data_IF_487946451135
#
_entry.id   IF_487946451135
#
_cell.length_a   1.000
_cell.length_b   1.000
_cell.length_c   1.000
_cell.angle_alpha   90.00
_cell.angle_beta   90.00
_cell.angle_gamma   90.00
#
_symmetry.space_group_name_H-M   'P 1'
#
loop_
_entity.id
_entity.type
_entity.pdbx_description
1 polymer ?
#
# COMPACT_ATOMS: atom_id res chain seq x y z
N UNK A 1 1.78 -4.28 1.98
CA UNK A 1 0.84 -5.53 2.58
C UNK A 1 1.59 -5.92 4.11
N UNK A 2 3.21 -6.40 3.87
CA UNK A 2 3.10 -6.55 4.73
C UNK A 2 3.65 -6.05 6.35
N UNK A 3 2.78 -4.72 6.67
CA UNK A 3 2.82 -4.49 7.58
C UNK A 3 1.62 -4.38 8.48
N UNK A 4 0.32 -4.87 7.07
CA UNK A 4 -0.67 -5.25 8.57
C UNK A 4 -0.88 -6.64 8.29
N UNK A 5 -0.30 -7.60 7.89
CA UNK A 5 0.83 -8.93 8.24
C UNK A 5 1.37 -8.50 9.71
N UNK A 6 2.30 -7.83 9.87
CA UNK A 6 2.93 -7.81 10.54
C UNK A 6 2.23 -7.25 12.23
N UNK A 7 1.07 -6.45 12.29
CA UNK A 7 0.17 -5.41 12.63
C UNK A 7 -0.65 -6.85 13.50
N UNK A 8 -0.94 -7.80 12.36
CA UNK A 8 -1.83 -8.39 12.79
C UNK A 8 -1.61 -9.92 13.60
N UNK A 9 -0.08 -10.39 13.07
CA UNK A 9 0.71 -11.43 14.19
C UNK A 9 1.29 -10.51 15.34
N UNK A 10 1.11 -9.50 15.70
CA UNK A 10 1.88 -8.44 17.07
C UNK A 10 0.51 -8.41 18.13
N UNK A 11 -0.97 -8.39 17.19
CA UNK A 11 -2.22 -8.67 18.54
C UNK A 11 -1.98 -9.76 18.94
N UNK A 12 -1.61 -10.73 17.86
CA UNK A 12 -2.40 -12.14 17.78
C UNK A 12 -1.40 -12.53 19.17
N UNK A 13 -0.21 -12.36 18.85
CA UNK A 13 0.95 -12.63 20.12
C UNK A 13 0.80 -11.90 21.32
N UNK A 14 0.43 -11.04 21.52
CA UNK A 14 -0.58 -10.74 22.97
C UNK A 14 -1.52 -10.67 23.32
N UNK A 15 -2.55 -11.69 22.33
CA UNK A 15 -3.57 -12.47 22.96
C UNK A 15 -3.27 -13.45 23.42
N UNK A 16 -2.15 -14.50 22.97
CA UNK A 16 -1.92 -15.41 23.20
C UNK A 16 -1.14 -15.75 24.35
N UNK A 17 -0.67 -14.34 25.01
CA UNK A 17 0.59 -14.07 26.68
C UNK A 17 -0.47 -13.58 27.00
N UNK A 18 -1.90 -13.15 27.03
CA UNK A 18 -3.11 -13.20 27.95
C UNK A 18 -3.90 -14.91 28.41
N UNK A 19 -3.58 -15.47 27.59
CA UNK A 19 -4.30 -17.01 27.42
C UNK A 19 -3.42 -17.89 28.21
N UNK A 20 -1.84 -17.39 28.42
CA UNK A 20 -0.99 -18.92 28.86
C UNK A 20 0.06 -17.82 29.59
N UNK A 21 -0.06 -18.22 30.90
CA UNK A 21 1.01 -18.03 31.71
C UNK A 21 3.13 -18.11 31.09
N UNK A 22 2.85 -17.58 29.91
CA UNK A 22 4.34 -17.86 29.03
C UNK A 22 4.86 -16.83 29.76
N UNK A 23 5.49 -16.49 30.46
CA UNK A 23 6.92 -15.46 30.94
C UNK A 23 7.14 -14.63 29.68
N UNK A 24 7.38 -13.42 29.76
CA UNK A 24 8.00 -12.80 28.13
C UNK A 24 8.94 -13.05 28.32
N UNK A 25 9.76 -14.25 27.81
CA UNK A 25 10.73 -14.43 27.12
C UNK A 25 11.72 -13.05 26.58
N UNK A 26 13.02 -13.07 26.51
CA UNK A 26 13.74 -11.61 26.27
C UNK A 26 13.69 -11.96 24.19
N UNK A 27 13.44 -12.51 24.06
CA UNK A 27 12.93 -12.49 22.59
C UNK A 27 11.58 -11.41 21.92
N UNK A 28 10.96 -11.49 23.06
CA UNK A 28 10.06 -10.10 22.91
C UNK A 28 10.41 -8.69 22.53
N UNK A 29 11.24 -8.53 23.16
CA UNK A 29 11.75 -6.78 22.75
C UNK A 29 12.68 -6.92 21.44
N UNK A 30 13.19 -7.80 21.24
CA UNK A 30 13.63 -7.91 19.58
C UNK A 30 12.67 -7.76 18.70
N UNK A 31 11.17 -8.78 18.82
CA UNK A 31 10.74 -8.44 17.70
C UNK A 31 9.69 -7.58 17.93
N UNK A 32 9.42 -6.82 18.87
CA UNK A 32 8.74 -5.29 19.09
C UNK A 32 9.84 -4.20 18.54
N UNK A 33 11.21 -4.48 18.76
CA UNK A 33 11.86 -3.72 18.19
C UNK A 33 12.03 -3.89 16.28
N UNK A 34 12.05 -4.75 15.95
CA UNK A 34 12.03 -5.60 14.32
C UNK A 34 10.88 -4.69 13.94
N UNK A 35 9.45 -4.76 14.72
CA UNK A 35 8.36 -4.40 13.93
C UNK A 35 8.59 -2.77 13.94
N UNK A 36 8.91 -2.17 15.01
CA UNK A 36 8.60 -0.96 14.79
C UNK A 36 10.20 0.09 13.92
N UNK A 37 11.25 -1.10 13.66
CA UNK A 37 12.43 -0.63 12.56
C UNK A 37 11.54 -0.94 11.28
N UNK A 38 11.10 -1.53 11.14
CA UNK A 38 10.56 -2.21 9.92
C UNK A 38 9.26 -1.61 9.30
N UNK A 39 8.60 -0.46 9.70
CA UNK A 39 7.42 0.22 9.77
C UNK A 39 8.25 1.39 9.72
N UNK A 40 9.27 2.37 10.28
CA UNK A 40 9.75 3.18 10.07
C UNK A 40 10.56 3.51 9.01
N UNK A 41 11.38 2.08 8.45
CA UNK A 41 11.75 2.02 6.85
C UNK A 41 10.84 2.09 6.32
N UNK A 42 9.93 1.41 6.06
CA UNK A 42 8.39 2.45 5.21
C UNK A 42 7.83 3.02 5.44
N UNK A 43 7.94 3.73 6.31
CA UNK A 43 7.81 5.17 6.28
C UNK A 43 8.99 6.35 5.76
N UNK A 44 9.85 5.87 5.70
CA UNK A 44 10.91 7.11 5.59
C UNK A 44 11.57 6.63 4.05
N UNK A 45 11.17 5.06 3.81
CA UNK A 45 11.62 5.04 2.07
C UNK A 45 10.65 5.69 1.12
N UNK A 46 10.43 6.83 1.24
CA UNK A 46 9.45 7.15 0.30
C UNK A 46 9.75 6.73 -1.17
N UNK A 47 8.60 6.63 -1.73
CA UNK A 47 8.76 5.37 -3.47
C UNK A 47 9.05 6.66 -3.95
N UNK A 48 8.79 8.09 -3.79
CA UNK A 48 8.95 9.78 -4.80
C UNK A 48 10.68 9.81 -4.47
N UNK A 49 11.25 9.84 -3.42
CA UNK A 49 12.48 10.26 -3.03
C UNK A 49 13.29 8.90 -3.92
N UNK A 50 12.94 7.53 -3.52
CA UNK A 50 13.93 6.96 -3.67
C UNK A 50 14.00 6.66 -5.47
N UNK A 51 13.01 7.21 -6.43
CA UNK A 51 12.81 7.08 -7.66
C UNK A 51 13.47 8.33 -8.16
N UNK A 52 13.76 9.39 -7.57
CA UNK A 52 14.25 10.92 -7.80
C UNK A 52 15.82 10.74 -8.29
N UNK A 53 16.56 9.48 -6.99
CA UNK A 53 17.91 9.02 -7.60
C UNK A 53 18.31 8.40 -8.34
N UNK A 54 17.24 7.26 -8.87
CA UNK A 54 17.62 6.78 -9.82
C UNK A 54 17.34 6.92 -11.09
N UNK A 55 16.30 7.93 -11.36
CA UNK A 55 16.14 7.95 -12.77
C UNK A 55 15.83 10.19 -12.44
N UNK A 56 16.21 10.77 -13.40
CA UNK A 56 15.28 12.24 -13.61
C UNK A 56 13.85 11.94 -14.17
N UNK A 57 13.15 13.11 -13.31
CA UNK A 57 11.79 12.95 -13.83
C UNK A 57 11.59 13.53 -15.13
N UNK A 58 11.02 13.07 -15.79
CA UNK A 58 10.45 13.28 -17.21
C UNK A 58 9.87 14.49 -17.59
N UNK A 59 10.35 15.44 -18.32
CA UNK A 59 9.68 16.35 -18.18
C UNK A 59 8.23 16.58 -19.01
N UNK A 60 7.62 17.76 -18.27
CA UNK A 60 6.36 17.84 -19.21
C UNK A 60 6.23 18.52 -20.28
N UNK A 61 6.08 17.67 -21.46
CA UNK A 61 5.45 18.25 -22.25
C UNK A 61 4.15 19.44 -22.58
N UNK A 62 3.64 19.79 -21.41
CA UNK A 62 2.26 20.90 -21.18
C UNK A 62 2.34 21.51 -20.11
N UNK A 63 1.81 23.09 -20.78
CA UNK A 63 2.30 23.91 -19.10
C UNK A 63 1.39 23.49 -18.36
N UNK A 64 1.48 23.21 -16.89
CA UNK A 64 0.34 23.11 -15.69
C UNK A 64 -0.36 24.38 -15.63
N UNK A 65 -1.66 24.10 -15.64
CA UNK A 65 -1.78 25.57 -15.16
C UNK A 65 -2.74 25.28 -13.73
N UNK A 66 -2.01 25.88 -12.62
CA UNK A 66 -2.51 26.09 -11.28
C UNK A 66 -4.03 25.95 -10.92
N UNK A 67 -4.24 25.24 -10.46
CA UNK A 67 -6.13 25.34 -10.17
C UNK A 67 -6.70 24.63 -10.76
N UNK A 68 -6.48 24.18 -11.75
CA UNK A 68 -7.32 22.83 -12.54
C UNK A 68 -6.55 21.53 -12.23
N UNK A 69 -7.52 20.43 -11.76
CA UNK A 69 -6.88 19.10 -11.66
C UNK A 69 -6.69 18.88 -12.56
N UNK A 70 -5.23 17.54 -12.08
CA UNK A 70 -4.46 17.39 -13.28
C UNK A 70 -5.42 16.25 -14.75
N UNK A 71 -6.41 15.45 -14.16
CA UNK A 71 -7.01 14.80 -14.70
C UNK A 71 -7.78 16.00 -16.03
N UNK A 72 -8.44 16.97 -15.57
CA UNK A 72 -9.44 17.63 -16.66
C UNK A 72 -8.24 18.31 -17.24
N UNK A 73 -6.80 18.28 -16.99
CA UNK A 73 -5.69 18.97 -17.94
C UNK A 73 -4.79 17.42 -18.68
N UNK A 74 -5.58 16.50 -18.65
CA UNK A 74 -5.38 15.34 -19.75
C UNK A 74 -4.12 14.70 -19.13
N UNK A 75 -3.87 14.64 -17.70
CA UNK A 75 -2.25 14.14 -16.92
C UNK A 75 -2.87 12.96 -15.57
N UNK A 76 -1.71 12.16 -15.27
CA UNK A 76 -1.77 11.31 -15.20
C UNK A 76 -0.70 10.73 -14.16
N UNK A 77 -1.05 9.95 -13.12
CA UNK A 77 0.19 9.47 -12.35
C UNK A 77 0.93 8.14 -12.73
N UNK A 78 2.07 8.23 -12.26
CA UNK A 78 2.21 6.93 -12.57
C UNK A 78 2.05 5.50 -11.03
N UNK A 79 1.49 4.39 -11.41
CA UNK A 79 1.52 3.37 -9.82
C UNK A 79 2.90 3.52 -9.40
N UNK A 80 3.66 2.95 -10.57
CA UNK A 80 4.91 2.48 -9.91
C UNK A 80 6.08 3.63 -9.60
N UNK A 81 6.32 4.52 -10.59
CA UNK A 81 7.44 5.75 -10.15
C UNK A 81 6.42 7.06 -9.59
N UNK A 82 5.31 6.93 -9.82
CA UNK A 82 4.54 8.19 -9.50
C UNK A 82 4.96 9.27 -10.24
N UNK A 83 5.64 9.50 -11.25
CA UNK A 83 5.86 10.36 -12.27
C UNK A 83 4.49 10.71 -12.96
N UNK A 84 4.63 12.46 -12.99
CA UNK A 84 3.41 12.69 -13.81
C UNK A 84 3.41 12.84 -15.27
N UNK A 85 2.68 12.15 -15.80
CA UNK A 85 2.49 11.91 -17.11
C UNK A 85 1.37 12.12 -18.00
N UNK A 86 1.25 12.45 -19.15
CA UNK A 86 0.29 12.70 -19.87
C UNK A 86 -0.51 11.44 -20.35
N UNK A 87 -2.12 11.66 -20.15
CA UNK A 87 -3.10 10.89 -20.11
C UNK A 87 -2.75 9.77 -21.36
N UNK A 88 -2.51 10.21 -22.25
CA UNK A 88 -2.12 9.28 -23.54
C UNK A 88 -1.29 8.52 -23.40
N UNK A 89 0.02 8.85 -22.90
CA UNK A 89 0.50 7.64 -22.66
C UNK A 89 0.83 6.41 -21.90
N UNK A 90 0.40 5.29 -22.63
CA UNK A 90 -0.35 4.08 -21.93
C UNK A 90 0.67 3.61 -20.96
N UNK A 91 2.65 3.93 -21.71
CA UNK A 91 3.83 3.22 -20.69
C UNK A 91 4.79 4.64 -20.47
N UNK A 92 4.59 3.89 -19.13
CA UNK A 92 5.78 4.94 -18.23
C UNK A 92 7.20 5.17 -19.15
N UNK A 93 7.96 6.25 -19.70
CA UNK A 93 9.08 6.38 -19.89
C UNK A 93 10.35 6.05 -18.93
N UNK A 94 10.06 6.23 -17.87
CA UNK A 94 11.00 5.63 -16.39
C UNK A 94 11.09 4.83 -15.73
N UNK A 95 9.50 4.05 -15.86
CA UNK A 95 9.55 2.36 -15.20
C UNK A 95 9.12 1.57 -16.32
N UNK A 96 8.94 1.83 -17.31
CA UNK A 96 8.28 1.11 -18.97
C UNK A 96 6.55 0.45 -18.04
N UNK A 97 5.77 0.45 -16.81
CA UNK A 97 4.74 0.68 -16.13
C UNK A 97 3.42 0.95 -16.85
N UNK A 98 2.48 0.05 -17.85
CA UNK A 98 1.79 0.27 -18.34
C UNK A 98 0.21 0.81 -17.31
N UNK A 99 0.17 1.94 -17.35
CA UNK A 99 -1.03 2.69 -16.76
C UNK A 99 -2.45 3.15 -17.76
N UNK A 100 -3.39 3.09 -16.71
CA UNK A 100 -4.28 4.10 -17.12
C UNK A 100 -4.55 5.07 -16.16
N UNK A 101 -5.73 6.47 -16.77
CA UNK A 101 -5.88 7.51 -15.96
C UNK A 101 -6.58 6.88 -14.60
N UNK A 102 -7.81 6.13 -15.09
CA UNK A 102 -8.54 5.27 -14.14
C UNK A 102 -8.27 3.90 -13.88
N UNK A 103 -8.19 2.89 -13.11
CA UNK A 103 -8.29 1.69 -13.00
C UNK A 103 -9.48 0.84 -13.74
N UNK A 104 -9.24 0.41 -14.38
CA UNK A 104 -10.32 -0.76 -14.76
C UNK A 104 -11.30 -1.55 -13.76
N UNK A 105 -12.71 -1.25 -13.30
CA UNK A 105 -12.87 -2.30 -12.73
C UNK A 105 -13.23 -2.24 -11.17
N UNK A 106 -12.09 -1.46 -10.43
CA UNK A 106 -11.80 -1.06 -9.21
C UNK A 106 -13.53 -1.19 -8.39
N UNK A 107 -14.09 -0.84 -8.90
CA UNK A 107 -15.54 -1.47 -7.67
C UNK A 107 -15.79 -2.68 -7.76
N UNK A 108 -15.59 -3.28 -8.72
CA UNK A 108 -15.74 -5.07 -8.98
C UNK A 108 -14.79 -5.84 -7.76
N UNK A 109 -13.32 -5.55 -7.82
CA UNK A 109 -12.14 -5.51 -7.44
C UNK A 109 -12.39 -5.68 -5.58
N UNK A 110 -13.08 -4.58 -5.44
CA UNK A 110 -13.26 -4.15 -4.09
C UNK A 110 -14.96 -4.30 -3.27
N UNK A 111 -15.41 -4.53 -4.02
CA UNK A 111 -16.85 -5.68 -3.53
C UNK A 111 -16.48 -7.32 -3.51
N UNK A 112 -15.64 -7.83 -4.54
CA UNK A 112 -15.06 -8.95 -4.16
C UNK A 112 -14.46 -9.26 -3.53
N UNK A 113 -13.26 -8.36 -2.66
CA UNK A 113 -12.97 -7.99 -1.54
C UNK A 113 -13.35 -8.48 -0.41
N UNK A 114 -14.36 -7.26 -0.42
CA UNK A 114 -15.43 -7.24 0.61
C UNK A 114 -16.11 -8.58 1.15
N UNK A 115 -17.16 -9.28 -0.31
CA UNK A 115 -17.86 -10.13 -0.01
C UNK A 115 -16.93 -11.52 0.65
N UNK A 116 -15.85 -11.44 0.04
CA UNK A 116 -14.16 -12.68 0.42
C UNK A 116 -14.32 -12.22 2.25
N UNK A 117 -13.76 -11.27 2.55
CA UNK A 117 -13.82 -10.74 3.98
C UNK A 117 -15.44 -11.29 5.02
N UNK A 118 -16.47 -11.12 4.28
CA UNK A 118 -17.40 -11.19 5.18
C UNK A 118 -17.80 -13.07 4.97
N UNK A 119 -17.52 -13.57 3.84
CA UNK A 119 -17.73 -15.19 3.71
C UNK A 119 -16.85 -15.53 4.74
N UNK A 120 -15.60 -14.76 5.15
CA UNK A 120 -14.40 -15.52 6.04
C UNK A 120 -14.89 -15.16 7.20
N UNK A 121 -15.63 -13.88 7.81
CA UNK A 121 -16.00 -13.94 8.77
C UNK A 121 -17.51 -14.25 9.86
N UNK A 122 -18.08 -14.78 8.73
CA UNK A 122 -19.45 -15.12 9.05
C UNK A 122 -19.66 -16.53 10.00
N UNK A 123 -18.73 -18.03 9.61
CA UNK A 123 -18.73 -19.13 9.93
C UNK A 123 -17.98 -18.96 11.66
N UNK A 124 -16.87 -18.22 11.86
CA UNK A 124 -16.42 -17.84 13.57
C UNK A 124 -18.08 -17.72 14.56
N UNK A 125 -19.10 -16.73 13.50
CA UNK A 125 -19.87 -16.07 14.90
C UNK A 125 -20.71 -16.92 14.51
N UNK A 126 -21.59 -17.65 13.25
CA UNK A 126 -22.62 -18.62 13.81
C UNK A 126 -22.48 -19.84 14.13
N UNK A 127 -21.10 -20.57 14.01
CA UNK A 127 -20.73 -21.70 14.89
C UNK A 127 -20.42 -21.27 16.59
N UNK A 128 -20.45 -20.14 16.97
CA UNK A 128 -20.80 -19.83 18.76
C UNK A 128 -21.78 -19.45 19.19
N UNK A 129 -23.01 -19.44 18.44
CA UNK A 129 -24.46 -19.09 18.81
C UNK A 129 -24.72 -20.72 19.22
#
# INVERSE_FOLDING_TARGET
MAEIFLAGVLVSFVKLMAYGDIGIGSSFIPWCLFCLVQLRAFQCVDRRWLWDDIAPQPALAQPLTPGITGIRQSLRSCACCTAILPAESLVCPRCHTKGYVRRKNSLQWTLALLFTSIMLYLPPIFCRL
#
